data_IF_388468263904
#
_entry.id   IF_388468263904
#
_cell.length_a   1.000
_cell.length_b   1.000
_cell.length_c   1.000
_cell.angle_alpha   90.00
_cell.angle_beta   90.00
_cell.angle_gamma   90.00
#
_symmetry.space_group_name_H-M   'P 1'
#
loop_
_entity.id
_entity.type
_entity.pdbx_description
1 polymer ?
#
# COMPACT_ATOMS: atom_id res chain seq x y z
N UNK A 1 14.92 18.94 -20.47
CA UNK A 1 13.79 19.67 -20.29
C UNK A 1 13.89 20.47 -19.17
N UNK A 2 13.87 21.90 -18.98
CA UNK A 2 13.59 22.77 -17.96
C UNK A 2 12.46 22.84 -17.22
N UNK A 3 12.09 22.45 -16.31
CA UNK A 3 10.54 22.55 -15.29
C UNK A 3 9.72 24.13 -15.22
N UNK A 4 8.69 24.11 -16.08
CA UNK A 4 7.90 25.10 -15.64
C UNK A 4 7.50 25.94 -14.93
N UNK A 5 7.47 25.00 -13.79
CA UNK A 5 7.11 25.35 -12.27
C UNK A 5 8.25 25.10 -11.36
N UNK A 6 8.40 26.57 -10.85
CA UNK A 6 9.78 26.66 -10.08
C UNK A 6 8.73 26.20 -8.25
N UNK A 7 7.90 25.79 -8.12
CA UNK A 7 7.35 25.68 -6.85
C UNK A 7 7.99 23.99 -6.28
N UNK A 8 7.90 24.10 -4.60
CA UNK A 8 8.28 22.59 -4.38
C UNK A 8 7.65 21.61 -4.72
N UNK A 9 8.48 20.64 -5.40
CA UNK A 9 7.67 19.11 -5.30
C UNK A 9 6.40 18.77 -4.67
N UNK A 10 4.92 18.90 -5.47
CA UNK A 10 4.60 18.32 -4.65
C UNK A 10 4.68 16.94 -4.56
N UNK A 11 4.66 15.86 -3.36
CA UNK A 11 4.75 14.70 -2.73
C UNK A 11 4.19 14.03 -2.09
N UNK A 12 3.28 13.09 -1.97
CA UNK A 12 2.67 11.73 -1.24
C UNK A 12 2.05 11.61 -2.18
N UNK A 13 0.72 11.13 -1.78
CA UNK A 13 -0.31 10.39 -1.99
C UNK A 13 -1.96 11.54 -2.27
N UNK A 14 -2.13 11.11 -4.17
CA UNK A 14 -3.20 12.54 -4.23
C UNK A 14 -4.52 11.63 -5.07
N UNK A 15 -5.70 12.12 -5.36
CA UNK A 15 -6.68 11.38 -5.86
C UNK A 15 -6.04 11.62 -7.73
N UNK A 16 -6.63 10.55 -8.72
CA UNK A 16 -6.64 11.11 -9.68
C UNK A 16 -8.09 11.95 -10.44
N UNK A 17 -8.88 12.35 -9.14
CA UNK A 17 -9.91 13.07 -10.00
C UNK A 17 -11.27 12.51 -10.78
N UNK A 18 -10.55 11.01 -11.28
CA UNK A 18 -11.72 10.58 -12.32
C UNK A 18 -11.68 9.11 -12.10
N UNK A 19 -11.74 8.43 -10.41
CA UNK A 19 -11.27 7.20 -10.05
C UNK A 19 -12.48 7.20 -8.76
N UNK A 20 -13.16 5.84 -8.79
CA UNK A 20 -13.47 5.40 -7.33
C UNK A 20 -13.16 5.16 -6.37
N UNK A 21 -11.77 4.52 -6.63
CA UNK A 21 -11.05 3.97 -5.83
C UNK A 21 -10.20 4.96 -4.77
N UNK A 22 -10.24 6.12 -5.50
CA UNK A 22 -9.71 7.52 -4.85
C UNK A 22 -10.81 8.02 -3.92
N UNK A 23 -12.03 7.56 -3.25
CA UNK A 23 -13.03 7.74 -2.20
C UNK A 23 -12.18 7.12 -1.13
N UNK A 24 -10.87 5.62 -1.14
CA UNK A 24 -10.61 5.62 0.16
C UNK A 24 -9.06 6.15 0.32
N UNK A 25 -8.71 7.27 -0.44
CA UNK A 25 -7.29 7.17 -0.60
C UNK A 25 -7.27 8.04 0.31
N UNK A 26 -6.17 7.74 1.19
CA UNK A 26 -5.22 8.59 2.15
C UNK A 26 -4.72 9.68 1.78
N UNK A 27 -5.00 10.97 2.01
CA UNK A 27 -4.12 11.87 1.27
C UNK A 27 -3.04 12.61 2.22
N UNK A 28 -1.98 13.23 1.53
CA UNK A 28 -0.70 13.92 1.98
C UNK A 28 0.90 13.09 1.69
N UNK A 29 1.40 14.31 2.24
CA UNK A 29 3.14 13.72 2.14
C UNK A 29 3.52 12.91 3.39
N UNK A 30 2.95 12.65 3.92
CA UNK A 30 2.84 12.11 5.51
C UNK A 30 2.22 10.89 5.67
N UNK A 31 2.40 9.79 6.60
CA UNK A 31 1.81 8.52 7.03
C UNK A 31 2.18 8.91 8.70
N UNK A 32 1.13 8.43 9.67
CA UNK A 32 1.67 7.89 10.62
C UNK A 32 1.89 6.52 11.03
N UNK A 33 3.17 6.66 12.00
CA UNK A 33 3.29 5.02 12.42
C UNK A 33 2.14 4.77 12.86
N UNK A 34 1.63 3.35 12.55
CA UNK A 34 0.50 2.88 13.47
C UNK A 34 0.27 2.30 15.00
N UNK A 35 1.55 2.26 15.15
CA UNK A 35 1.82 1.83 16.64
C UNK A 35 2.52 3.06 17.52
N UNK A 36 3.39 3.61 17.00
CA UNK A 36 3.91 4.63 17.28
C UNK A 36 3.65 5.99 17.54
N UNK A 37 2.90 6.57 16.36
CA UNK A 37 2.22 7.75 16.02
C UNK A 37 3.21 8.44 15.43
N UNK A 38 4.32 8.73 15.58
CA UNK A 38 5.32 9.06 14.70
C UNK A 38 5.38 9.75 13.34
N UNK A 39 5.13 10.37 12.86
CA UNK A 39 5.49 10.77 11.29
C UNK A 39 6.06 10.37 10.14
N UNK A 40 5.67 9.92 9.42
CA UNK A 40 6.92 9.14 8.23
C UNK A 40 6.75 9.92 6.84
N UNK A 41 7.65 10.71 6.72
CA UNK A 41 7.40 11.99 5.34
C UNK A 41 7.50 10.65 3.99
N UNK A 42 6.94 10.81 3.15
CA UNK A 42 6.79 10.47 1.67
C UNK A 42 7.79 11.48 0.96
N UNK A 43 8.31 10.33 -0.33
CA UNK A 43 9.48 10.85 -1.03
C UNK A 43 8.69 11.41 -2.59
N UNK A 44 8.06 10.72 -2.67
CA UNK A 44 7.34 10.64 -4.18
C UNK A 44 6.09 10.82 -4.33
N UNK A 45 5.66 11.63 -5.70
CA UNK A 45 4.32 12.30 -6.04
C UNK A 45 3.75 11.10 -6.47
N UNK A 46 2.61 10.28 -6.23
CA UNK A 46 1.61 9.11 -6.36
C UNK A 46 0.32 9.56 -6.68
N UNK A 47 -0.66 8.67 -7.36
CA UNK A 47 -1.87 9.09 -7.34
C UNK A 47 -2.10 6.82 -7.78
N UNK A 48 -3.87 6.98 -7.99
CA UNK A 48 -4.18 5.49 -8.32
C UNK A 48 -3.61 4.78 -9.26
N UNK A 49 -3.23 5.82 -10.00
CA UNK A 49 -2.87 5.35 -11.95
C UNK A 49 -1.01 5.31 -11.91
N UNK A 50 -0.58 4.96 -10.45
CA UNK A 50 1.10 4.52 -10.68
C UNK A 50 1.43 3.27 -10.09
N UNK A 51 2.33 2.56 -11.00
CA UNK A 51 2.58 1.32 -10.64
C UNK A 51 3.98 0.74 -9.97
N UNK A 52 4.59 -0.32 -9.46
CA UNK A 52 5.77 -0.49 -9.42
C UNK A 52 5.74 0.76 -7.79
N UNK A 53 4.87 0.27 -7.07
CA UNK A 53 4.82 0.36 -5.99
C UNK A 53 4.68 -0.51 -4.66
N UNK A 54 5.44 0.05 -3.41
CA UNK A 54 5.01 -0.20 -1.94
C UNK A 54 4.16 0.44 -1.64
N UNK A 55 2.74 0.17 -1.10
CA UNK A 55 1.46 0.62 -0.36
C UNK A 55 1.20 -0.02 0.70
N UNK A 56 0.35 0.83 1.31
CA UNK A 56 -0.18 0.41 2.58
C UNK A 56 -1.58 0.57 2.73
N UNK A 57 -2.50 -0.31 3.48
CA UNK A 57 -3.78 -0.33 3.14
C UNK A 57 -4.34 -0.24 4.96
N UNK A 58 -4.93 0.39 5.35
CA UNK A 58 -5.72 1.01 7.12
C UNK A 58 -6.87 0.44 6.77
N UNK A 59 -7.31 -0.52 7.69
CA UNK A 59 -8.29 -0.77 8.43
C UNK A 59 -8.71 0.36 9.62
N UNK A 60 -10.11 0.42 9.37
CA UNK A 60 -10.76 1.45 10.70
C UNK A 60 -10.26 1.10 12.27
N UNK A 61 -9.89 -0.31 12.64
CA UNK A 61 -9.55 -0.01 13.50
C UNK A 61 -7.99 0.46 13.97
N UNK A 62 -7.17 1.43 13.14
CA UNK A 62 -6.20 1.67 13.20
C UNK A 62 -4.99 0.33 12.65
N UNK A 63 -5.38 -0.78 12.55
CA UNK A 63 -4.53 -2.26 11.94
C UNK A 63 -4.11 -2.00 10.41
N UNK A 64 -2.94 -1.85 9.97
CA UNK A 64 -2.28 -1.90 8.83
C UNK A 64 -2.00 -2.99 8.00
N UNK A 65 -1.70 -3.01 6.61
CA UNK A 65 -1.19 -3.95 5.60
C UNK A 65 -0.05 -3.46 4.77
N UNK A 66 0.57 -3.97 4.71
CA UNK A 66 1.84 -3.36 3.67
C UNK A 66 1.90 -4.60 2.21
N UNK A 67 1.65 -4.37 1.35
CA UNK A 67 1.58 -4.85 0.15
C UNK A 67 2.45 -3.94 -1.23
N UNK A 68 2.85 -4.69 -2.24
CA UNK A 68 3.53 -3.92 -2.99
C UNK A 68 2.86 -4.50 -4.49
N UNK A 69 3.09 -3.62 -5.62
CA UNK A 69 2.42 -4.33 -7.21
C UNK A 69 3.34 -3.65 -8.53
N UNK A 70 3.62 -4.46 -9.46
CA UNK A 70 3.84 -3.45 -10.18
C UNK A 70 2.84 -3.28 -11.36
N UNK A 71 1.32 -3.36 -11.05
CA UNK A 71 0.49 -2.48 -11.88
C UNK A 71 -0.01 -1.63 -11.12
N UNK A 72 -0.77 -0.81 -11.79
CA UNK A 72 -1.61 0.46 -11.39
C UNK A 72 -2.31 0.25 -9.79
N UNK A 73 -2.12 0.81 -8.75
CA UNK A 73 -2.89 1.06 -7.42
C UNK A 73 -4.12 0.53 -7.69
N UNK A 74 -4.91 1.69 -8.42
CA UNK A 74 -6.64 1.19 -8.18
C UNK A 74 -6.58 -0.27 -9.16
N UNK A 75 -5.67 -1.11 -9.91
CA UNK A 75 -6.13 -2.06 -9.76
C UNK A 75 -6.16 -3.09 -8.33
N UNK A 76 -5.30 -2.89 -8.27
CA UNK A 76 -5.00 -3.79 -6.54
C UNK A 76 -5.50 -3.40 -5.39
N UNK A 77 -6.20 -2.17 -5.84
CA UNK A 77 -7.49 -1.96 -4.32
C UNK A 77 -8.64 -2.50 -4.94
N UNK A 78 -8.96 -2.41 -6.42
CA UNK A 78 -10.20 -3.01 -6.90
C UNK A 78 -10.39 -4.44 -6.30
N UNK A 79 -9.27 -4.81 -5.85
CA UNK A 79 -9.24 -6.70 -6.17
C UNK A 79 -9.61 -6.52 -4.42
N UNK A 80 -8.47 -5.81 -3.81
CA UNK A 80 -8.62 -6.26 -2.12
C UNK A 80 -10.04 -5.59 -1.74
N UNK A 81 -10.68 -4.64 -2.38
CA UNK A 81 -12.05 -4.84 -1.97
C UNK A 81 -13.14 -5.21 -2.31
N UNK A 82 -13.09 -6.27 -3.56
CA UNK A 82 -13.59 -7.53 -3.97
C UNK A 82 -13.40 -8.78 -3.01
N UNK A 83 -12.15 -8.94 -2.98
CA UNK A 83 -11.65 -10.10 -1.66
C UNK A 83 -12.64 -9.83 -0.27
N UNK A 84 -12.61 -8.62 -0.27
CA UNK A 84 -13.40 -8.28 1.26
C UNK A 84 -15.03 -8.31 1.45
N UNK A 85 -15.44 -8.15 0.40
CA UNK A 85 -16.91 -8.18 -0.02
C UNK A 85 -17.51 -9.47 -0.37
N UNK A 86 -16.66 -10.15 -0.85
CA UNK A 86 -17.06 -11.88 -1.27
C UNK A 86 -15.87 -12.47 -0.47
N UNK A 87 -15.53 -12.41 0.95
CA UNK A 87 -14.62 -13.10 1.36
C UNK A 87 -15.46 -14.79 1.77
N UNK A 88 -14.76 -16.06 1.74
CA UNK A 88 -15.18 -17.06 1.57
C UNK A 88 -13.81 -17.66 2.38
N UNK A 89 -13.83 -18.62 3.59
CA UNK A 89 -12.99 -19.30 4.04
C UNK A 89 -12.47 -20.30 3.36
N UNK A 90 -10.91 -20.39 2.99
CA UNK A 90 -10.41 -21.76 2.16
C UNK A 90 -10.71 -20.90 0.83
N UNK A 91 -10.86 -19.99 0.35
CA UNK A 91 -10.86 -19.51 -1.30
C UNK A 91 -9.68 -18.81 -1.40
N UNK A 92 -9.86 -18.56 -2.89
CA UNK A 92 -8.93 -17.10 -3.28
C UNK A 92 -9.13 -16.26 -3.02
N UNK A 93 -10.51 -16.05 -2.15
CA UNK A 93 -10.81 -14.67 -1.36
C UNK A 93 -10.42 -14.96 0.05
N UNK A 94 -9.70 -15.50 0.86
CA UNK A 94 -9.38 -15.75 1.79
C UNK A 94 -7.92 -15.43 1.94
N UNK A 95 -7.66 -14.02 1.70
CA UNK A 95 -6.50 -12.96 2.03
C UNK A 95 -6.42 -12.50 3.30
N UNK A 96 -5.59 -12.33 3.95
CA UNK A 96 -5.47 -11.04 5.50
C UNK A 96 -6.01 -10.30 5.44
N UNK A 97 -5.75 -9.70 4.34
CA UNK A 97 -6.90 -8.44 4.73
C UNK A 97 -8.34 -8.57 4.96
N UNK A 98 -8.80 -9.37 3.72
CA UNK A 98 -10.71 -10.37 3.86
C UNK A 98 -10.78 -10.94 4.71
N UNK A 99 -9.89 -11.98 5.25
CA UNK A 99 -10.23 -12.27 6.74
C UNK A 99 -10.04 -11.43 8.19
N UNK A 100 -9.39 -10.35 8.22
CA UNK A 100 -9.25 -9.44 8.67
C UNK A 100 -10.66 -8.75 9.29
N UNK A 101 -11.00 -8.48 7.91
CA UNK A 101 -11.97 -6.92 7.85
C UNK A 101 -13.60 -8.09 8.02
N UNK A 102 -13.39 -9.09 7.75
CA UNK A 102 -14.51 -10.19 7.49
C UNK A 102 -15.06 -10.29 9.63
N UNK A 103 -13.47 -10.84 10.03
CA UNK A 103 -13.44 -11.39 11.67
C UNK A 103 -13.80 -9.80 12.92
N UNK A 104 -13.45 -8.84 12.05
CA UNK A 104 -14.06 -7.88 12.89
C UNK A 104 -15.06 -6.86 12.39
N UNK A 105 -16.02 -7.50 11.69
CA UNK A 105 -17.27 -6.99 10.95
C UNK A 105 -17.13 -5.62 10.14
N UNK A 106 -15.92 -5.35 9.52
CA UNK A 106 -15.68 -4.10 8.78
C UNK A 106 -15.97 -3.91 7.38
N UNK A 107 -16.32 -3.44 6.79
CA UNK A 107 -16.43 -3.17 5.14
C UNK A 107 -15.74 -2.86 4.60
N UNK A 108 -15.51 -2.94 2.77
CA UNK A 108 -15.03 -2.68 2.29
C UNK A 108 -14.95 -0.55 1.81
N UNK A 109 -15.99 -0.70 2.19
CA UNK A 109 -15.86 1.13 1.66
C UNK A 109 -15.22 1.48 3.33
N UNK A 110 -15.14 0.95 3.93
CA UNK A 110 -14.33 1.64 5.10
C UNK A 110 -12.28 1.41 4.97
N UNK A 111 -12.40 0.24 4.18
CA UNK A 111 -10.65 0.86 3.88
C UNK A 111 -9.79 1.60 3.18
N UNK A 112 -8.93 2.46 3.60
CA UNK A 112 -8.22 3.45 3.21
C UNK A 112 -6.99 2.94 3.09
N UNK A 113 -6.10 3.85 1.88
CA UNK A 113 -5.29 3.27 1.26
C UNK A 113 -4.19 4.31 0.97
N UNK A 114 -2.32 4.63 0.93
CA UNK A 114 -1.47 5.01 -0.12
C UNK A 114 -0.38 4.45 -0.21
N UNK A 115 0.38 5.51 -1.07
CA UNK A 115 1.60 5.05 -1.47
C UNK A 115 2.80 4.99 0.20
N UNK A 116 3.50 3.88 -0.21
CA UNK A 116 4.68 4.16 0.98
C UNK A 116 5.86 4.97 -0.50
N UNK A 117 5.90 3.82 -0.92
CA UNK A 117 7.05 4.24 -1.81
C UNK A 117 7.03 3.68 -3.65
N UNK A 118 7.70 4.08 -4.17
CA UNK A 118 7.72 3.81 -6.01
C UNK A 118 8.56 3.20 -5.66
N UNK A 119 9.26 2.37 -6.80
CA UNK A 119 10.11 1.67 -7.33
C UNK A 119 10.68 1.88 -8.32
N UNK A 120 12.19 2.55 -8.57
CA UNK A 120 12.16 3.00 -10.01
C UNK A 120 13.16 2.00 -10.78
N UNK A 121 12.91 2.06 -11.66
CA UNK A 121 13.88 0.65 -12.45
C UNK A 121 14.95 1.50 -12.55
N UNK A 122 16.00 0.50 -12.14
CA UNK A 122 17.70 0.85 -11.67
C UNK A 122 18.38 1.01 -13.43
N UNK A 123 18.70 2.15 -13.79
CA UNK A 123 19.39 2.59 -14.71
C UNK A 123 19.94 1.72 -15.71
N UNK A 124 20.80 0.82 -14.33
CA UNK A 124 21.90 -0.59 -15.61
C UNK A 124 21.24 -1.94 -15.54
N UNK A 125 19.86 -2.17 -15.07
CA UNK A 125 18.99 -3.27 -15.33
C UNK A 125 18.92 -3.76 -13.91
N UNK A 126 17.97 -4.57 -13.32
CA UNK A 126 17.88 -5.15 -12.27
C UNK A 126 16.50 -5.71 -12.14
N UNK A 127 16.19 -6.77 -11.38
CA UNK A 127 15.29 -7.54 -11.16
C UNK A 127 14.03 -6.43 -10.16
N UNK A 128 13.08 -5.51 -10.80
CA UNK A 128 12.28 -4.88 -9.60
C UNK A 128 11.68 -5.18 -8.85
N UNK A 129 11.36 -6.92 -9.39
CA UNK A 129 10.51 -7.69 -8.41
C UNK A 129 10.57 -8.22 -7.37
N UNK A 130 12.62 -8.45 -7.53
CA UNK A 130 13.18 -8.72 -6.42
C UNK A 130 13.25 -7.45 -5.69
N UNK A 131 13.64 -6.37 -6.11
CA UNK A 131 13.61 -5.00 -5.30
C UNK A 131 12.53 -4.51 -4.42
N UNK A 132 10.91 -4.82 -4.79
CA UNK A 132 9.69 -4.99 -4.79
C UNK A 132 9.54 -5.26 -3.32
N UNK A 133 9.80 -6.92 -3.57
CA UNK A 133 9.99 -7.63 -2.49
C UNK A 133 10.86 -7.74 -1.27
N UNK A 134 11.87 -7.00 -1.28
CA UNK A 134 12.82 -6.88 -0.55
C UNK A 134 12.31 -5.40 -0.03
N UNK A 135 11.57 -4.33 -0.69
CA UNK A 135 11.04 -2.97 -0.11
C UNK A 135 9.39 -3.22 0.93
N UNK A 136 8.94 -4.58 0.31
CA UNK A 136 7.80 -4.53 1.14
C UNK A 136 8.53 -5.52 2.19
N UNK A 137 9.05 -5.84 2.15
CA UNK A 137 9.85 -6.81 3.25
C UNK A 137 10.39 -5.32 4.76
N UNK A 138 11.43 -4.58 4.01
CA UNK A 138 11.15 -3.40 5.12
C UNK A 138 10.18 -2.76 5.33
N UNK A 139 9.10 -2.51 4.76
CA UNK A 139 8.33 -1.16 5.12
C UNK A 139 7.33 -2.51 6.32
N UNK A 140 6.92 -3.94 6.06
CA UNK A 140 6.47 -4.38 6.89
C UNK A 140 7.12 -4.36 8.37
N UNK A 141 8.67 -4.72 8.45
CA UNK A 141 8.67 -4.28 9.61
C UNK A 141 8.97 -3.14 10.18
N UNK A 142 9.25 -2.09 9.10
CA UNK A 142 8.90 -0.49 9.55
C UNK A 142 7.76 -0.12 10.04
N UNK A 143 6.87 -0.58 9.66
CA UNK A 143 5.39 -0.18 9.95
C UNK A 143 4.91 -1.35 11.33
N UNK A 144 5.45 -2.49 11.48
CA UNK A 144 5.14 -3.96 12.61
C UNK A 144 3.80 -3.99 12.07
N UNK A 145 3.33 -4.22 10.62
CA UNK A 145 2.77 -5.04 9.94
C UNK A 145 1.79 -6.07 10.55
N UNK A 146 2.71 -7.14 10.83
CA UNK A 146 2.57 -8.16 11.01
C UNK A 146 1.31 -8.81 11.97
N UNK A 147 0.76 -10.03 11.90
CA UNK A 147 -0.06 -10.27 13.19
C UNK A 147 0.41 -10.47 13.62
N UNK A 148 0.29 -10.25 15.27
CA UNK A 148 -1.01 -9.86 15.76
C UNK A 148 -1.28 -8.32 15.55
N UNK A 149 0.09 -7.45 15.32
CA UNK A 149 -0.16 -6.19 15.68
C UNK A 149 -0.44 -5.28 13.84
N UNK A 150 -0.29 -6.29 12.75
CA UNK A 150 -1.24 -5.59 11.79
C UNK A 150 -1.93 -7.05 10.91
N UNK A 151 -1.83 -6.84 9.41
CA UNK A 151 -2.97 -7.73 9.18
C UNK A 151 -1.62 -8.58 8.05
N UNK A 152 -0.69 -8.84 7.92
CA UNK A 152 0.50 -9.40 7.38
C UNK A 152 0.20 -10.88 8.16
N UNK A 153 0.27 -11.61 7.07
CA UNK A 153 0.54 -13.38 8.02
C UNK A 153 2.32 -13.45 7.91
N UNK A 154 2.88 -12.83 6.60
CA UNK A 154 4.63 -12.94 6.92
C UNK A 154 5.02 -12.03 6.00
N UNK A 155 6.14 -12.29 6.33
CA UNK A 155 7.35 -11.47 5.43
C UNK A 155 8.50 -12.26 4.86
N UNK A 156 9.10 -11.96 3.80
CA UNK A 156 10.14 -13.31 3.07
C UNK A 156 11.44 -12.27 2.81
N UNK A 157 12.44 -13.13 3.76
CA UNK A 157 14.17 -12.57 3.60
C UNK A 157 14.93 -13.29 2.33
N UNK A 158 14.15 -14.32 1.96
CA UNK A 158 14.61 -15.06 0.73
C UNK A 158 15.32 -14.15 -0.67
N UNK A 159 14.18 -12.97 -0.22
CA UNK A 159 14.51 -11.99 -1.16
C UNK A 159 16.08 -11.04 -1.01
N UNK A 160 16.75 -11.28 0.19
CA UNK A 160 17.68 -10.64 0.32
C UNK A 160 19.06 -11.59 -0.30
N UNK A 161 19.38 -13.10 -0.26
CA UNK A 161 19.69 -13.83 -0.54
C UNK A 161 19.91 -13.94 -2.44
#
# INVERSE_FOLDING_TARGET
MQKIFKGKPTVGTYPCLNCVCCSSIIKGDKVQHPTKGNNIQLHSYTTCETGHVVYMLKCPCGIVYVGQTIRKVKERIKVHKGDIRNFKKETNTDTPVSRHFYTNKHHASQLKWLVLEVIESPHRGGDVRKILLQREAIWIKKLNSLTPAGMNDQWSVACFL
#
